data_IF_294250841876
#
_entry.id   IF_294250841876
#
_cell.length_a   1.000
_cell.length_b   1.000
_cell.length_c   1.000
_cell.angle_alpha   90.00
_cell.angle_beta   90.00
_cell.angle_gamma   90.00
#
_symmetry.space_group_name_H-M   'P 1'
#
loop_
_entity.id
_entity.type
_entity.pdbx_description
1 polymer ?
#
# COMPACT_ATOMS: atom_id res chain seq x y z
N UNK A 1 -4.51 -19.79 -26.41
CA UNK A 1 -3.40 -20.15 -24.46
C UNK A 1 -2.02 -20.97 -25.44
N UNK A 2 -0.86 -20.22 -24.75
CA UNK A 2 0.16 -20.93 -24.92
C UNK A 2 0.36 -21.40 -23.75
N UNK A 3 1.75 -22.08 -23.24
CA UNK A 3 2.42 -22.05 -22.27
C UNK A 3 3.92 -21.91 -22.44
N UNK A 4 4.44 -21.58 -21.39
CA UNK A 4 5.97 -20.50 -21.41
C UNK A 4 6.63 -21.19 -20.57
N UNK A 5 7.29 -21.24 -20.48
CA UNK A 5 8.44 -21.78 -19.28
C UNK A 5 9.64 -20.93 -19.46
N UNK A 6 10.30 -20.32 -18.27
CA UNK A 6 11.50 -19.87 -18.38
C UNK A 6 12.28 -19.54 -16.47
N UNK A 7 13.23 -18.66 -16.73
CA UNK A 7 13.82 -19.24 -15.43
C UNK A 7 13.63 -17.96 -14.38
N UNK A 8 12.52 -16.90 -14.86
CA UNK A 8 12.01 -15.86 -14.21
C UNK A 8 10.45 -15.77 -14.05
N UNK A 9 9.80 -15.45 -13.82
CA UNK A 9 8.41 -14.84 -13.80
C UNK A 9 7.89 -13.36 -14.11
N UNK A 10 9.19 -12.76 -14.85
CA UNK A 10 9.17 -11.57 -15.42
C UNK A 10 9.64 -11.56 -17.07
N UNK A 11 10.65 -13.01 -16.76
CA UNK A 11 10.80 -13.47 -18.41
C UNK A 11 9.86 -14.08 -18.95
N UNK A 12 8.95 -15.06 -18.23
CA UNK A 12 7.91 -15.40 -18.63
C UNK A 12 6.56 -14.65 -19.43
N UNK A 13 6.61 -13.45 -18.47
CA UNK A 13 5.16 -12.78 -19.06
C UNK A 13 5.81 -11.74 -20.20
N UNK A 14 7.35 -11.39 -20.46
CA UNK A 14 7.78 -11.02 -21.44
C UNK A 14 8.08 -11.97 -22.49
N UNK A 15 7.71 -13.05 -22.69
CA UNK A 15 7.88 -13.90 -23.60
C UNK A 15 6.66 -14.08 -24.13
N UNK A 16 5.49 -14.45 -23.33
CA UNK A 16 4.47 -13.79 -23.44
C UNK A 16 3.64 -13.22 -24.21
N UNK A 17 3.64 -11.70 -23.86
CA UNK A 17 3.63 -10.85 -24.74
C UNK A 17 3.69 -10.57 -25.84
N UNK A 18 5.14 -10.85 -26.21
CA UNK A 18 5.86 -11.21 -27.51
C UNK A 18 5.29 -12.12 -28.03
N UNK A 19 5.23 -12.92 -27.62
CA UNK A 19 4.67 -14.40 -28.05
C UNK A 19 3.10 -14.21 -29.13
N UNK A 20 2.19 -13.41 -27.99
CA UNK A 20 0.72 -12.93 -28.22
C UNK A 20 0.57 -11.57 -28.82
N UNK A 21 1.76 -11.10 -29.05
CA UNK A 21 1.82 -10.24 -29.82
C UNK A 21 0.77 -8.42 -29.46
N UNK A 22 0.84 -8.79 -27.75
CA UNK A 22 -0.24 -7.79 -26.94
C UNK A 22 0.96 -7.48 -25.64
N UNK A 23 -0.10 -6.22 -24.92
CA UNK A 23 1.06 -5.76 -24.04
C UNK A 23 0.98 -7.02 -22.93
N UNK A 24 1.57 -6.48 -21.74
CA UNK A 24 1.68 -7.61 -20.54
C UNK A 24 0.44 -7.47 -20.01
N UNK A 25 -0.47 -5.99 -19.63
CA UNK A 25 -1.33 -5.56 -19.30
C UNK A 25 -2.71 -6.54 -19.77
N UNK A 26 -2.77 -6.79 -21.49
CA UNK A 26 -3.55 -7.13 -21.70
C UNK A 26 -3.40 -8.95 -22.34
N UNK A 27 -2.69 -9.65 -20.81
CA UNK A 27 -2.35 -10.95 -20.52
C UNK A 27 -3.40 -11.16 -19.64
N UNK A 28 -4.27 -12.47 -19.66
CA UNK A 28 -4.46 -13.10 -18.67
C UNK A 28 -3.61 -14.56 -18.81
N UNK A 29 -2.89 -14.83 -17.11
CA UNK A 29 -1.83 -15.56 -17.04
C UNK A 29 -2.48 -16.36 -15.68
N UNK A 30 -2.06 -17.40 -15.91
CA UNK A 30 -2.68 -18.96 -14.77
C UNK A 30 -0.92 -19.36 -14.58
N UNK A 31 -0.65 -19.42 -13.47
CA UNK A 31 0.80 -19.25 -13.24
C UNK A 31 0.67 -21.16 -12.23
N UNK A 32 1.73 -22.06 -13.21
CA UNK A 32 1.58 -23.18 -13.00
C UNK A 32 2.96 -23.69 -11.34
N UNK A 33 3.61 -23.09 -11.81
CA UNK A 33 4.81 -23.17 -10.91
C UNK A 33 5.65 -22.24 -11.06
N UNK A 34 6.03 -21.80 -9.48
CA UNK A 34 7.20 -20.71 -9.28
C UNK A 34 8.49 -21.07 -9.20
N UNK A 35 9.30 -20.02 -10.15
CA UNK A 35 10.67 -20.16 -9.72
C UNK A 35 11.15 -20.38 -9.11
N UNK A 36 12.23 -21.18 -8.37
CA UNK A 36 12.93 -21.30 -7.23
C UNK A 36 14.38 -21.74 -7.38
N UNK A 37 15.30 -20.84 -7.06
CA UNK A 37 16.40 -20.68 -6.89
C UNK A 37 17.58 -21.63 -6.09
N UNK A 38 16.59 -22.48 -5.47
CA UNK A 38 17.16 -23.64 -5.02
C UNK A 38 18.48 -23.39 -3.91
N UNK A 39 19.08 -24.35 -3.39
CA UNK A 39 19.88 -23.95 -2.44
C UNK A 39 21.30 -24.45 -2.62
N UNK A 40 22.05 -23.50 -3.29
CA UNK A 40 23.62 -23.22 -3.41
C UNK A 40 23.83 -23.30 -5.26
N UNK A 41 22.29 -23.26 -6.32
CA UNK A 41 22.35 -23.40 -7.38
C UNK A 41 21.51 -24.91 -8.04
N UNK A 42 21.48 -25.66 -6.77
CA UNK A 42 21.20 -27.00 -6.93
C UNK A 42 19.65 -27.27 -6.92
N UNK A 43 19.22 -27.97 -7.82
CA UNK A 43 17.66 -27.89 -7.95
C UNK A 43 16.95 -27.01 -8.00
N UNK A 44 16.83 -25.97 -9.05
CA UNK A 44 16.43 -25.12 -9.56
C UNK A 44 15.31 -25.41 -10.11
N UNK A 45 14.06 -24.99 -10.09
CA UNK A 45 12.78 -24.62 -10.57
C UNK A 45 12.81 -23.74 -11.75
N UNK A 46 12.29 -23.74 -13.44
CA UNK A 46 11.68 -23.12 -13.78
C UNK A 46 10.20 -22.20 -13.51
N UNK A 47 9.77 -21.23 -13.73
CA UNK A 47 8.31 -20.74 -14.24
C UNK A 47 7.92 -20.75 -15.47
N UNK A 48 6.66 -21.64 -14.99
CA UNK A 48 5.95 -21.98 -16.22
C UNK A 48 4.81 -21.26 -15.50
N UNK A 49 4.23 -20.63 -16.89
CA UNK A 49 2.86 -19.77 -17.18
C UNK A 49 2.01 -20.07 -18.32
N UNK A 50 0.83 -20.29 -17.95
CA UNK A 50 -0.36 -20.38 -19.33
C UNK A 50 -0.88 -19.04 -19.89
N UNK A 51 -0.44 -18.50 -20.97
CA UNK A 51 -1.27 -17.17 -20.80
C UNK A 51 -2.04 -17.08 -22.09
N UNK A 52 -3.22 -16.12 -22.06
CA UNK A 52 -4.20 -15.57 -23.05
C UNK A 52 -4.31 -14.48 -23.54
N UNK A 53 -4.47 -14.52 -24.62
CA UNK A 53 -4.96 -12.78 -24.68
C UNK A 53 -6.28 -12.88 -24.18
N UNK A 54 -6.44 -11.88 -23.29
CA UNK A 54 -7.71 -10.79 -22.77
C UNK A 54 -8.21 -10.31 -24.35
N UNK A 55 -9.17 -10.70 -25.14
CA UNK A 55 -10.41 -10.43 -26.01
C UNK A 55 -10.98 -9.17 -25.41
N UNK A 56 -11.39 -8.54 -25.55
CA UNK A 56 -12.58 -7.48 -25.40
C UNK A 56 -12.88 -7.34 -26.46
N UNK A 57 -13.87 -8.15 -26.98
CA UNK A 57 -15.21 -7.67 -27.88
C UNK A 57 -15.74 -6.17 -27.46
N UNK A 58 -15.85 -5.30 -27.85
CA UNK A 58 -16.77 -4.23 -27.91
C UNK A 58 -17.88 -4.67 -28.31
N UNK A 59 -19.22 -4.85 -27.24
CA UNK A 59 -20.77 -5.03 -27.73
C UNK A 59 -21.06 -5.53 -26.50
N UNK A 60 -21.91 -4.69 -25.47
CA UNK A 60 -23.56 -4.46 -25.25
C UNK A 60 -24.08 -6.14 -24.50
N UNK A 61 -24.68 -5.93 -23.27
CA UNK A 61 -25.57 -6.48 -22.60
C UNK A 61 -25.67 -7.57 -22.10
N UNK A 62 -25.86 -8.26 -20.25
CA UNK A 62 -26.29 -8.42 -19.66
C UNK A 62 -26.81 -9.57 -19.40
N UNK A 63 -27.34 -10.78 -18.62
CA UNK A 63 -26.88 -10.61 -17.09
C UNK A 63 -27.18 -12.69 -16.92
N UNK A 64 -26.72 -13.74 -16.54
CA UNK A 64 -27.36 -14.28 -15.55
C UNK A 64 -26.58 -14.71 -14.82
N UNK A 65 -27.53 -15.54 -13.71
CA UNK A 65 -26.96 -15.70 -12.00
C UNK A 65 -26.80 -16.80 -11.55
N UNK A 66 -25.96 -17.38 -10.64
CA UNK A 66 -26.05 -18.49 -9.52
C UNK A 66 -25.68 -19.50 -9.96
N UNK A 67 -25.00 -20.46 -8.71
CA UNK A 67 -25.04 -21.63 -8.27
C UNK A 67 -23.49 -21.73 -7.99
N UNK A 68 -22.93 -22.47 -6.99
CA UNK A 68 -23.07 -22.75 -5.82
C UNK A 68 -22.29 -23.53 -4.40
N UNK A 69 -22.73 -23.26 -3.41
CA UNK A 69 -21.84 -23.60 -2.25
C UNK A 69 -20.13 -25.10 -2.53
N UNK A 70 -19.14 -24.54 -2.15
CA UNK A 70 -18.71 -25.47 -1.85
C UNK A 70 -18.14 -25.41 -0.17
N UNK A 71 -17.43 -26.61 0.77
CA UNK A 71 -17.08 -26.27 2.27
C UNK A 71 -16.04 -26.81 2.55
N UNK A 72 -15.67 -26.24 3.59
CA UNK A 72 -15.03 -26.98 4.64
C UNK A 72 -13.49 -27.23 4.79
N UNK A 73 -12.76 -26.47 5.68
CA UNK A 73 -11.51 -26.83 6.80
C UNK A 73 -10.48 -27.41 6.11
N UNK A 74 -9.59 -27.01 6.78
CA UNK A 74 -8.19 -26.97 6.95
C UNK A 74 -7.48 -25.93 7.79
N UNK A 75 -7.19 -25.63 8.91
CA UNK A 75 -6.13 -25.82 10.23
C UNK A 75 -5.55 -26.67 10.09
N UNK A 76 -4.16 -25.95 10.10
CA UNK A 76 -3.51 -25.21 11.63
C UNK A 76 -2.53 -25.34 11.21
N UNK A 77 -1.99 -24.56 12.53
CA UNK A 77 -0.17 -24.76 12.64
C UNK A 77 1.06 -24.08 11.94
N UNK A 78 1.21 -22.43 11.79
CA UNK A 78 2.68 -22.07 11.68
C UNK A 78 3.57 -22.03 13.26
N UNK A 79 4.81 -22.99 13.29
CA UNK A 79 5.39 -23.59 14.13
C UNK A 79 6.91 -22.91 13.17
N UNK A 80 7.33 -21.81 13.24
CA UNK A 80 8.74 -21.96 13.00
C UNK A 80 9.63 -21.31 14.17
N UNK A 81 10.73 -21.94 14.46
CA UNK A 81 12.14 -21.47 15.59
C UNK A 81 12.84 -21.19 14.44
N UNK A 82 13.29 -19.64 14.50
CA UNK A 82 14.85 -18.83 14.37
C UNK A 82 16.10 -19.22 14.03
N UNK A 83 16.51 -18.60 12.63
CA UNK A 83 17.85 -18.19 13.05
C UNK A 83 18.52 -17.82 11.28
N UNK A 84 18.85 -16.88 11.48
CA UNK A 84 19.96 -16.10 11.31
C UNK A 84 21.07 -16.32 10.00
N UNK A 85 21.16 -15.42 8.99
CA UNK A 85 22.43 -14.51 9.14
C UNK A 85 22.56 -14.46 7.17
N UNK A 86 22.93 -12.76 7.11
CA UNK A 86 23.86 -12.14 6.28
C UNK A 86 23.79 -12.48 4.86
N UNK A 87 22.83 -11.37 3.64
CA UNK A 87 23.92 -10.50 3.12
C UNK A 87 24.84 -11.04 2.05
N UNK A 88 24.72 -10.29 0.70
CA UNK A 88 25.23 -9.23 0.45
C UNK A 88 24.38 -9.09 -1.47
N UNK A 89 23.67 -7.72 -1.57
CA UNK A 89 23.43 -7.24 -3.02
C UNK A 89 24.17 -6.87 -3.63
N UNK A 90 23.85 -6.41 -5.20
CA UNK A 90 24.97 -5.55 -6.09
C UNK A 90 23.86 -4.72 -6.90
N UNK A 91 24.72 -3.59 -6.62
CA UNK A 91 24.09 -1.75 -6.66
C UNK A 91 23.81 -1.66 -8.65
N UNK A 92 23.26 -1.05 -9.15
CA UNK A 92 22.82 0.06 -10.38
C UNK A 92 22.71 1.33 -10.35
N UNK A 93 23.01 2.14 -11.05
CA UNK A 93 23.18 3.64 -10.07
C UNK A 93 22.06 4.93 -10.49
N UNK A 94 21.17 5.06 -9.66
CA UNK A 94 20.13 6.38 -9.07
C UNK A 94 20.66 7.69 -9.88
N UNK A 95 20.08 8.56 -10.38
CA UNK A 95 20.32 9.67 -11.13
C UNK A 95 18.75 10.38 -10.81
N UNK A 96 18.97 11.47 -10.00
CA UNK A 96 17.89 12.81 -9.77
C UNK A 96 16.51 12.65 -9.08
N UNK A 97 16.10 13.14 -8.25
CA UNK A 97 16.07 14.56 -7.91
C UNK A 97 16.11 14.61 -6.74
N UNK A 98 16.66 16.08 -6.25
CA UNK A 98 17.14 16.25 -4.55
C UNK A 98 15.38 17.42 -4.33
N UNK A 99 15.01 16.30 -3.07
CA UNK A 99 14.07 16.94 -2.59
C UNK A 99 14.50 16.55 -1.13
N UNK A 100 15.50 17.55 0.00
CA UNK A 100 15.92 17.18 1.01
C UNK A 100 14.79 16.96 2.27
N UNK A 101 14.03 16.38 2.05
CA UNK A 101 13.24 15.96 2.91
C UNK A 101 13.68 14.34 3.97
N UNK A 102 14.85 14.60 4.80
CA UNK A 102 15.45 13.85 5.61
C UNK A 102 14.08 13.44 6.05
N UNK A 103 14.06 11.92 5.39
CA UNK A 103 13.16 10.59 6.20
C UNK A 103 14.10 10.28 7.27
N UNK A 104 13.85 9.77 8.80
CA UNK A 104 14.61 9.19 9.42
C UNK A 104 14.97 7.91 9.12
N UNK A 105 16.45 6.92 9.75
CA UNK A 105 16.19 5.56 8.94
C UNK A 105 15.19 4.70 9.67
N UNK A 106 14.50 5.10 10.59
CA UNK A 106 13.06 4.39 11.34
C UNK A 106 12.51 3.40 10.26
N UNK A 107 12.72 3.70 8.96
CA UNK A 107 11.37 2.97 8.26
C UNK A 107 11.87 1.60 7.59
N UNK A 108 12.49 1.22 8.40
CA UNK A 108 13.22 -0.49 8.10
C UNK A 108 13.78 -1.36 9.50
N UNK A 109 12.51 -1.78 10.83
CA UNK A 109 13.29 -2.65 11.76
C UNK A 109 12.00 -3.34 11.45
N UNK A 110 12.32 -4.90 12.05
CA UNK A 110 11.36 -6.00 11.78
C UNK A 110 10.84 -6.30 13.18
N UNK A 111 9.59 -6.36 13.55
CA UNK A 111 8.34 -7.29 14.05
C UNK A 111 8.52 -6.96 15.70
N UNK A 112 9.29 -6.68 16.45
CA UNK A 112 10.02 -6.78 17.77
C UNK A 112 9.91 -5.26 18.65
N UNK A 113 9.81 -4.39 18.02
CA UNK A 113 9.58 -3.14 18.44
C UNK A 113 8.62 -2.17 18.06
N UNK A 114 7.45 -2.98 18.15
CA UNK A 114 6.16 -1.78 17.98
C UNK A 114 5.36 -1.23 19.31
N UNK A 115 6.12 -1.81 20.38
CA UNK A 115 5.45 -1.06 21.82
C UNK A 115 6.51 -0.32 22.28
N UNK A 116 7.50 -0.07 22.11
CA UNK A 116 8.58 1.22 22.24
C UNK A 116 8.54 2.08 20.92
N UNK A 117 8.73 1.76 19.79
CA UNK A 117 8.07 2.17 18.66
C UNK A 117 6.91 3.24 18.74
N UNK A 118 5.37 3.05 19.66
CA UNK A 118 4.52 3.76 19.67
C UNK A 118 4.81 5.09 20.43
N UNK A 119 5.36 4.91 21.73
CA UNK A 119 5.78 5.32 22.78
C UNK A 119 6.90 6.59 21.94
N UNK A 120 7.82 5.76 21.23
CA UNK A 120 8.90 7.08 20.65
C UNK A 120 7.84 8.19 19.45
N UNK A 121 6.55 7.46 18.94
CA UNK A 121 5.78 8.23 18.18
C UNK A 121 5.10 9.24 19.09
N UNK A 122 4.66 8.90 20.00
CA UNK A 122 3.39 10.13 21.05
C UNK A 122 4.70 10.74 21.70
N UNK A 123 5.74 10.37 22.11
CA UNK A 123 6.88 11.84 22.94
C UNK A 123 7.59 12.53 21.62
N UNK A 124 7.55 11.67 20.28
CA UNK A 124 7.95 13.15 18.76
C UNK A 124 7.52 13.98 18.83
N UNK A 125 5.50 13.81 18.71
CA UNK A 125 4.63 14.70 18.47
C UNK A 125 4.45 15.26 19.75
N UNK A 126 4.57 14.88 20.99
CA UNK A 126 4.88 15.86 22.44
C UNK A 126 6.06 16.68 22.13
N UNK A 127 7.35 15.82 21.95
CA UNK A 127 8.30 17.00 22.34
C UNK A 127 8.69 17.75 21.12
N UNK A 128 8.26 18.12 19.63
CA UNK A 128 8.18 19.19 18.71
C UNK A 128 7.23 20.28 18.82
N UNK A 129 6.61 20.74 20.31
CA UNK A 129 6.04 21.79 20.17
C UNK A 129 6.65 22.33 21.53
N UNK A 130 7.82 23.56 21.73
CA UNK A 130 7.68 24.49 22.60
C UNK A 130 8.06 25.60 21.86
N UNK A 131 6.98 26.65 22.09
CA UNK A 131 6.98 28.04 21.84
C UNK A 131 6.69 28.71 20.50
N UNK A 132 5.70 29.43 20.87
CA UNK A 132 5.33 30.51 20.57
C UNK A 132 5.00 30.87 18.87
N UNK A 133 3.30 30.96 19.27
CA UNK A 133 2.69 32.01 18.63
C UNK A 133 1.16 31.86 18.46
N UNK A 134 0.35 32.68 19.26
CA UNK A 134 -0.90 32.21 19.44
C UNK A 134 -1.80 33.18 18.35
N UNK A 135 -1.66 32.74 17.22
CA UNK A 135 -3.17 33.34 16.10
C UNK A 135 -3.91 32.63 16.37
N UNK A 136 -4.73 33.42 17.46
CA UNK A 136 -6.36 32.52 17.28
C UNK A 136 -7.08 32.44 16.31
N UNK A 137 -7.25 31.32 15.17
CA UNK A 137 -8.42 31.20 14.51
C UNK A 137 -8.96 31.34 14.86
N UNK A 138 -10.18 32.51 15.24
CA UNK A 138 -11.54 32.29 15.52
C UNK A 138 -12.72 31.66 15.07
N UNK A 139 -12.27 30.98 14.37
CA UNK A 139 -13.58 29.88 13.80
C UNK A 139 -13.05 28.01 13.47
N UNK A 140 -12.72 27.55 13.98
CA UNK A 140 -12.15 26.03 14.19
C UNK A 140 -13.02 25.09 13.19
N UNK A 141 -14.27 26.06 13.34
CA UNK A 141 -15.45 25.38 12.49
C UNK A 141 -15.35 25.52 10.99
N UNK A 142 -15.00 27.06 10.62
CA UNK A 142 -14.47 27.79 9.51
C UNK A 142 -13.30 26.65 9.07
N UNK A 143 -12.30 26.48 9.82
CA UNK A 143 -11.28 25.52 9.18
C UNK A 143 -11.50 23.99 8.93
N UNK A 144 -12.78 23.40 9.95
CA UNK A 144 -13.03 22.66 9.78
C UNK A 144 -13.97 21.77 8.54
N UNK A 145 -14.40 22.48 7.88
CA UNK A 145 -15.49 22.89 6.69
C UNK A 145 -14.09 23.06 5.49
N UNK A 146 -13.21 24.07 5.58
CA UNK A 146 -12.13 24.39 4.63
C UNK A 146 -11.56 22.85 4.60
N UNK A 147 -11.01 22.59 5.82
CA UNK A 147 -9.97 20.64 5.35
C UNK A 147 -11.05 19.83 4.91
N UNK A 148 -12.11 19.74 5.35
CA UNK A 148 -13.52 18.66 4.62
C UNK A 148 -13.40 18.97 3.05
N UNK A 149 -13.20 20.41 2.69
CA UNK A 149 -13.81 20.44 0.98
C UNK A 149 -12.62 19.80 0.00
N UNK A 150 -11.44 20.41 0.78
CA UNK A 150 -9.87 19.99 0.62
C UNK A 150 -9.51 18.41 0.57
N UNK A 151 -9.49 17.54 1.86
CA UNK A 151 -9.32 16.53 1.77
C UNK A 151 -10.42 15.54 1.02
N UNK A 152 -11.68 15.85 0.82
CA UNK A 152 -12.22 15.32 -0.11
C UNK A 152 -12.24 15.25 -1.57
N UNK A 153 -11.58 16.44 -2.01
CA UNK A 153 -11.06 16.82 -3.62
C UNK A 153 -9.56 16.09 -3.64
N UNK A 154 -9.04 16.18 -2.97
CA UNK A 154 -7.73 15.29 -3.03
C UNK A 154 -8.25 13.63 -2.99
N UNK A 155 -8.77 13.32 -2.40
CA UNK A 155 -9.08 11.79 -2.20
C UNK A 155 -9.57 11.47 -3.43
N UNK A 156 -11.00 12.13 -3.82
CA UNK A 156 -11.80 11.84 -5.09
C UNK A 156 -10.25 11.69 -6.61
N UNK A 157 -9.74 12.50 -6.42
CA UNK A 157 -8.58 12.29 -7.28
C UNK A 157 -7.84 10.57 -7.54
N UNK A 158 -7.67 10.66 -6.49
CA UNK A 158 -7.18 8.71 -6.08
C UNK A 158 -7.73 7.59 -6.62
N UNK A 159 -7.36 6.68 -6.24
CA UNK A 159 -7.66 5.10 -6.92
C UNK A 159 -8.39 4.71 -5.43
N UNK A 160 -8.70 5.10 -4.92
CA UNK A 160 -9.43 4.36 -3.29
C UNK A 160 -11.20 5.08 -3.61
N UNK A 161 -11.98 3.50 -3.32
CA UNK A 161 -13.39 4.08 -3.16
C UNK A 161 -13.79 3.89 -1.63
N UNK A 162 -13.42 5.65 -1.57
CA UNK A 162 -14.23 5.94 -0.32
C UNK A 162 -15.52 6.68 -0.23
N UNK A 163 -16.17 6.74 0.55
CA UNK A 163 -17.51 7.44 0.88
C UNK A 163 -16.61 8.64 1.69
N UNK A 164 -17.86 10.48 1.24
CA UNK A 164 -17.09 11.33 1.63
C UNK A 164 -16.69 11.36 3.34
N UNK A 165 -15.28 11.66 3.16
CA UNK A 165 -14.72 12.25 4.54
C UNK A 165 -15.49 12.92 5.41
N UNK A 166 -15.69 12.84 6.61
CA UNK A 166 -16.62 14.03 7.41
C UNK A 166 -15.14 14.44 8.44
N UNK A 167 -15.36 15.74 8.44
CA UNK A 167 -14.25 16.56 9.19
C UNK A 167 -15.04 16.89 10.47
N UNK A 168 -15.15 16.85 11.48
CA UNK A 168 -15.58 17.54 12.66
C UNK A 168 -14.71 18.18 13.56
N UNK A 169 -14.74 19.28 14.48
CA UNK A 169 -14.07 19.42 15.49
C UNK A 169 -14.30 18.68 16.16
N UNK A 170 -13.07 18.04 17.20
CA UNK A 170 -13.01 17.47 18.24
C UNK A 170 -13.00 18.36 19.58
N UNK A 171 -12.21 19.15 19.80
CA UNK A 171 -11.77 20.15 20.64
C UNK A 171 -11.05 21.45 20.47
N UNK A 172 -10.96 22.29 21.44
CA UNK A 172 -10.68 23.46 21.04
C UNK A 172 -9.49 23.42 20.15
N UNK A 173 -8.50 22.40 20.00
CA UNK A 173 -7.52 22.18 19.28
C UNK A 173 -7.16 21.02 18.20
N UNK A 174 -8.03 20.13 17.74
CA UNK A 174 -8.05 19.04 17.09
C UNK A 174 -9.24 18.83 16.37
N UNK A 175 -9.22 18.20 15.00
CA UNK A 175 -9.81 17.88 14.20
C UNK A 175 -10.03 16.38 14.04
N UNK A 176 -11.24 16.18 14.14
CA UNK A 176 -11.62 14.61 13.92
C UNK A 176 -12.03 14.56 12.45
N UNK A 177 -11.24 13.38 11.47
CA UNK A 177 -11.16 12.88 10.04
C UNK A 177 -11.95 11.52 10.14
N UNK A 178 -12.74 11.42 9.91
CA UNK A 178 -13.74 9.99 9.65
C UNK A 178 -13.81 9.43 7.77
N UNK A 179 -12.49 8.49 8.06
CA UNK A 179 -12.49 7.98 6.66
C UNK A 179 -13.30 6.76 6.55
N UNK A 180 -14.24 6.45 5.48
CA UNK A 180 -15.35 5.13 5.58
C UNK A 180 -14.93 5.17 3.87
N UNK A 181 -15.62 3.58 3.49
CA UNK A 181 -16.03 3.04 2.43
C UNK A 181 -15.16 1.66 2.06
N UNK A 182 -15.52 0.87 1.09
CA UNK A 182 -15.03 -0.43 0.35
C UNK A 182 -13.36 -0.59 0.83
N UNK A 183 -13.04 0.59 0.58
CA UNK A 183 -10.94 0.65 0.82
C UNK A 183 -10.80 0.98 1.28
N UNK A 184 -11.55 1.82 2.84
CA UNK A 184 -11.01 1.96 4.08
C UNK A 184 -9.87 1.12 4.87
N UNK A 185 -10.00 0.21 4.69
CA UNK A 185 -8.86 -0.89 5.44
C UNK A 185 -7.98 -1.03 4.39
N UNK A 186 -7.57 -0.13 3.10
CA UNK A 186 -6.41 -0.13 2.60
C UNK A 186 -5.87 0.87 2.67
N UNK A 187 -6.41 2.00 3.44
CA UNK A 187 -5.61 2.91 3.99
C UNK A 187 -5.06 2.84 5.14
N UNK A 188 -5.26 1.78 6.12
CA UNK A 188 -4.64 1.31 7.80
C UNK A 188 -3.49 0.57 7.27
N UNK A 189 -3.36 -0.17 6.00
CA UNK A 189 -2.24 -0.87 5.88
C UNK A 189 -1.82 -2.24 7.03
N UNK A 190 -0.64 -2.66 6.66
CA UNK A 190 -0.30 -3.72 7.59
C UNK A 190 -0.34 -3.22 8.74
N UNK A 191 -0.15 -3.81 10.01
CA UNK A 191 -0.07 -3.33 10.98
C UNK A 191 0.03 -1.41 11.60
N UNK A 192 -1.20 -1.24 10.65
CA UNK A 192 -1.30 0.29 10.44
C UNK A 192 -0.52 1.27 9.93
N UNK A 193 0.55 1.18 9.30
CA UNK A 193 1.76 1.74 8.83
C UNK A 193 1.49 2.93 8.25
N UNK A 194 -0.13 2.34 6.88
CA UNK A 194 -0.36 3.64 6.07
C UNK A 194 -1.69 4.48 7.02
N UNK A 195 -1.97 4.43 7.66
CA UNK A 195 -2.74 4.86 9.08
C UNK A 195 -1.98 5.96 9.12
N UNK A 196 -0.56 5.30 10.08
CA UNK A 196 0.31 6.03 10.45
C UNK A 196 0.76 7.27 9.88
N UNK A 197 1.34 6.71 8.64
CA UNK A 197 2.02 7.93 7.37
C UNK A 197 1.17 8.87 7.24
N UNK A 198 -0.39 8.20 6.62
CA UNK A 198 -1.26 9.34 6.57
C UNK A 198 -1.36 10.28 7.69
N UNK A 199 -1.72 9.79 8.80
CA UNK A 199 -2.17 10.78 9.98
C UNK A 199 -0.96 11.94 10.21
N UNK A 200 0.20 11.53 10.04
CA UNK A 200 1.47 12.10 10.50
C UNK A 200 1.31 13.48 9.10
N UNK A 201 1.36 12.98 7.78
CA UNK A 201 1.00 13.57 6.77
C UNK A 201 -0.07 14.75 6.61
N UNK A 202 -1.30 14.63 7.24
CA UNK A 202 -2.64 15.54 7.61
C UNK A 202 -1.90 16.36 8.60
N UNK A 203 -1.57 16.10 9.54
CA UNK A 203 -0.95 16.58 10.75
C UNK A 203 -0.11 17.70 10.05
N UNK A 204 1.08 17.49 9.45
CA UNK A 204 2.37 18.24 9.04
C UNK A 204 1.73 19.12 8.20
N UNK A 205 0.48 19.11 7.51
CA UNK A 205 -0.04 19.92 6.53
C UNK A 205 -1.19 20.73 7.18
N UNK A 206 -1.83 20.29 8.11
CA UNK A 206 -2.85 20.99 9.39
C UNK A 206 -1.74 22.07 9.97
N UNK A 207 -0.96 22.08 10.68
CA UNK A 207 -0.24 22.52 11.46
C UNK A 207 1.06 23.53 11.13
N UNK A 208 1.47 23.25 9.71
CA UNK A 208 2.09 23.96 8.77
C UNK A 208 1.08 25.30 8.22
N UNK A 209 -0.42 25.25 7.87
CA UNK A 209 -1.42 25.89 7.70
C UNK A 209 -2.44 27.02 8.49
N UNK A 210 -2.33 26.15 9.86
CA UNK A 210 -3.38 26.63 11.02
C UNK A 210 -2.89 26.26 12.06
N UNK A 211 -1.45 25.32 12.49
CA UNK A 211 -1.01 25.94 13.67
C UNK A 211 0.07 26.84 14.03
#
# INVERSE_FOLDING_TARGET
MIRIESKTLEAAYSQAAETLACSVTQLHVEIIQHPSSGFLGLFTKSAIIVAVRKNEPNAEVAPIEKSAKFKEEIAEVYEKPVSKAAEEEPVIPLRRILNDTILPESFVTDQDEEDEQNDYIEDAIEGMFDDEDEERFDNMEEIALEVKEQINALFAQTCFDLNEIDVSVYDDNTLMMDFNGPDAALLIGKEGYRYKALSYMIFNWLNAKYG
#
